data_IF_277294300358
#
_entry.id   IF_277294300358
#
_cell.length_a   1.000
_cell.length_b   1.000
_cell.length_c   1.000
_cell.angle_alpha   90.00
_cell.angle_beta   90.00
_cell.angle_gamma   90.00
#
_symmetry.space_group_name_H-M   'P 1'
#
loop_
_entity.id
_entity.type
_entity.pdbx_description
1 polymer ?
#
# COMPACT_ATOMS: atom_id res chain seq x y z
N UNK A 1 0.05 9.35 3.10
CA UNK A 1 1.71 8.96 2.96
C UNK A 1 1.44 9.64 1.54
N UNK A 2 2.56 10.23 0.55
CA UNK A 2 2.65 10.46 -0.45
C UNK A 2 4.51 9.94 -1.09
N UNK A 3 3.85 9.36 -2.14
CA UNK A 3 5.33 9.04 -2.85
C UNK A 3 5.56 9.44 -4.13
N UNK A 4 6.78 9.47 -4.52
CA UNK A 4 7.01 9.35 -6.33
C UNK A 4 7.80 8.54 -6.91
N UNK A 5 7.53 8.02 -8.21
CA UNK A 5 8.44 7.15 -8.96
C UNK A 5 9.14 6.57 -8.47
N UNK A 6 8.80 5.35 -7.99
CA UNK A 6 9.86 4.15 -7.12
C UNK A 6 9.17 3.42 -6.59
N UNK A 7 9.92 2.19 -5.91
CA UNK A 7 9.30 1.17 -5.05
C UNK A 7 10.08 0.73 -4.14
N UNK A 8 9.57 0.00 -2.87
CA UNK A 8 10.16 -0.59 -1.42
C UNK A 8 9.19 -1.62 -1.42
N UNK A 9 10.37 -3.06 -1.07
CA UNK A 9 9.63 -4.04 -0.23
C UNK A 9 9.24 -3.66 0.92
N UNK A 10 8.64 -4.39 1.62
CA UNK A 10 7.50 -4.23 2.85
C UNK A 10 6.97 -5.49 3.06
N UNK A 11 7.17 -6.33 4.74
CA UNK A 11 6.31 -7.39 4.73
C UNK A 11 5.17 -6.55 5.95
N UNK A 12 3.88 -6.58 6.05
CA UNK A 12 3.02 -5.93 6.84
C UNK A 12 2.64 -7.10 7.62
N UNK A 13 3.08 -7.38 8.79
CA UNK A 13 2.71 -8.17 10.31
C UNK A 13 1.53 -7.71 10.81
N UNK A 14 0.59 -6.56 10.27
CA UNK A 14 -0.74 -5.91 10.34
C UNK A 14 -1.24 -6.02 9.15
N UNK A 15 -2.77 -5.78 9.64
CA UNK A 15 -3.97 -5.45 8.71
C UNK A 15 -3.78 -3.95 8.50
N UNK A 16 -3.64 -3.83 7.16
CA UNK A 16 -3.86 -2.40 6.55
C UNK A 16 -4.90 -2.15 5.41
N UNK A 17 -5.43 -1.19 5.26
CA UNK A 17 -6.17 -0.37 4.42
C UNK A 17 -5.75 1.30 3.73
N UNK A 18 -5.51 0.71 2.83
CA UNK A 18 -5.32 2.82 2.07
C UNK A 18 -6.61 2.74 0.85
N UNK A 19 -6.75 3.98 1.16
CA UNK A 19 -7.90 4.47 -0.01
C UNK A 19 -6.72 5.32 -0.58
N UNK A 20 -6.98 5.72 -1.47
CA UNK A 20 -6.13 6.27 -2.99
C UNK A 20 -6.53 7.75 -3.15
N UNK A 21 -5.91 8.66 -2.61
CA UNK A 21 -6.67 9.81 -2.78
C UNK A 21 -6.51 10.46 -4.14
N UNK A 22 -5.16 10.69 -4.61
CA UNK A 22 -4.52 11.14 -5.65
C UNK A 22 -3.54 10.11 -6.77
N UNK A 23 -3.24 9.84 -7.78
CA UNK A 23 -2.50 8.88 -8.22
C UNK A 23 -2.49 7.86 -8.88
N UNK A 24 -1.72 7.10 -8.56
CA UNK A 24 -1.65 5.75 -8.43
C UNK A 24 -0.48 4.79 -7.91
N UNK A 25 -1.50 3.65 -6.94
CA UNK A 25 -0.82 3.01 -6.20
C UNK A 25 -0.64 1.99 -6.93
N UNK A 26 0.16 1.16 -6.80
CA UNK A 26 0.61 -0.11 -7.29
C UNK A 26 1.55 -1.12 -5.62
N UNK A 27 0.35 -1.96 -5.60
CA UNK A 27 1.04 -3.18 -4.92
C UNK A 27 1.05 -4.60 -5.24
N UNK A 28 2.09 -4.98 -5.18
CA UNK A 28 2.85 -6.32 -5.98
C UNK A 28 2.82 -7.52 -4.82
N UNK A 29 2.24 -8.24 -5.29
CA UNK A 29 2.77 -9.54 -4.33
C UNK A 29 2.63 -10.59 -5.35
N UNK A 30 4.28 -11.41 -4.53
CA UNK A 30 4.63 -12.50 -5.91
C UNK A 30 4.67 -11.65 -7.31
N UNK A 31 4.04 -12.44 -8.50
CA UNK A 31 3.86 -12.20 -9.72
C UNK A 31 2.48 -10.93 -9.91
N UNK A 32 1.71 -11.01 -8.84
CA UNK A 32 0.60 -10.55 -9.14
C UNK A 32 0.73 -8.78 -8.76
N UNK A 33 -0.09 -7.98 -9.85
CA UNK A 33 0.09 -6.56 -9.54
C UNK A 33 -1.55 -6.16 -9.48
N UNK A 34 -1.68 -5.60 -8.27
CA UNK A 34 -2.88 -4.97 -8.22
C UNK A 34 -2.88 -3.04 -8.26
N UNK A 35 -3.36 -2.52 -8.84
CA UNK A 35 -3.37 -1.20 -8.94
C UNK A 35 -4.90 -0.07 -8.34
N UNK A 36 -4.51 0.47 -7.53
CA UNK A 36 -5.87 1.58 -6.91
C UNK A 36 -5.05 3.26 -7.89
N UNK A 37 -6.38 3.64 -7.66
CA UNK A 37 -6.51 4.73 -8.64
C UNK A 37 -7.19 5.84 -7.61
N UNK A 38 -7.05 7.06 -7.81
CA UNK A 38 -8.26 8.45 -7.01
C UNK A 38 -9.59 7.43 -6.99
N UNK A 39 -9.62 7.48 -5.88
CA UNK A 39 -11.05 6.44 -4.94
C UNK A 39 -10.98 5.35 -4.73
N UNK A 40 -10.41 4.38 -5.17
CA UNK A 40 -10.02 3.52 -4.77
C UNK A 40 -9.89 3.05 -3.29
N UNK A 41 -10.02 1.52 -2.55
CA UNK A 41 -9.93 0.97 -1.34
C UNK A 41 -9.37 -0.54 -2.06
N UNK A 42 -8.24 -0.22 -0.98
CA UNK A 42 -7.21 -1.18 -1.16
C UNK A 42 -7.01 -1.70 -0.01
N UNK A 43 -7.49 -3.25 0.41
CA UNK A 43 -7.04 -4.09 1.70
C UNK A 43 -6.29 -5.30 1.27
N UNK A 44 -4.82 -4.83 2.34
CA UNK A 44 -3.91 -5.86 2.67
C UNK A 44 -3.50 -6.59 4.02
N UNK A 45 -3.85 -7.60 3.43
CA UNK A 45 -4.00 -8.43 5.05
C UNK A 45 -2.61 -8.53 5.58
N UNK A 46 -2.84 -8.97 7.21
CA UNK A 46 -1.48 -9.34 7.92
C UNK A 46 -1.04 -10.89 7.01
N UNK A 47 0.63 -10.20 6.94
CA UNK A 47 1.29 -11.45 6.94
C UNK A 47 1.76 -11.48 5.07
N UNK A 48 1.29 -10.50 4.98
CA UNK A 48 1.61 -10.17 3.36
C UNK A 48 2.84 -9.50 2.93
N UNK A 49 3.60 -10.34 2.12
CA UNK A 49 5.05 -9.73 1.71
C UNK A 49 4.75 -8.85 0.53
N UNK A 50 4.56 -7.25 0.53
CA UNK A 50 4.46 -6.47 -0.85
C UNK A 50 5.58 -5.88 -1.72
N UNK A 51 5.55 -5.62 -2.49
CA UNK A 51 6.30 -4.50 -3.03
C UNK A 51 5.45 -3.35 -3.52
N UNK A 52 5.31 -2.28 -2.79
CA UNK A 52 4.98 -1.00 -2.65
C UNK A 52 5.61 -0.01 -3.68
N UNK A 53 4.74 0.19 -5.23
CA UNK A 53 5.03 0.55 -5.80
C UNK A 53 4.51 2.05 -6.38
N UNK A 54 5.68 2.96 -7.23
CA UNK A 54 4.31 3.75 -7.86
C UNK A 54 4.99 4.11 -9.38
N UNK A 55 4.87 4.50 -10.78
CA UNK A 55 4.92 5.01 -12.16
C UNK A 55 5.76 6.28 -11.74
N UNK A 56 4.66 7.56 -11.06
CA UNK A 56 4.67 8.76 -11.16
C UNK A 56 4.06 9.37 -9.79
N UNK A 57 3.19 9.44 -9.31
CA UNK A 57 3.24 9.54 -7.60
C UNK A 57 2.04 8.95 -7.11
N UNK A 58 2.02 8.78 -5.95
CA UNK A 58 0.76 8.02 -5.10
C UNK A 58 0.62 9.09 -3.91
N UNK A 59 -0.89 9.18 -3.98
CA UNK A 59 -0.85 9.72 -2.60
C UNK A 59 -2.62 9.17 -1.59
N UNK A 60 -1.61 8.51 -0.54
CA UNK A 60 -3.10 8.19 -0.22
C UNK A 60 -2.76 7.78 1.57
N UNK A 61 -4.06 7.91 2.19
CA UNK A 61 -4.86 7.61 3.49
C UNK A 61 -4.24 5.76 3.82
N UNK A 62 -3.27 5.47 4.97
CA UNK A 62 -3.34 4.04 5.18
C UNK A 62 -3.92 4.15 6.60
N UNK A 63 -5.01 2.86 6.43
CA UNK A 63 -5.07 2.65 7.74
C UNK A 63 -5.07 1.25 9.14
N UNK A 64 -4.85 1.34 9.85
CA UNK A 64 -3.68 -0.18 10.48
C UNK A 64 -4.45 -0.94 11.58
N UNK A 65 -4.83 -1.91 11.73
CA UNK A 65 -5.11 -2.71 13.14
C UNK A 65 -3.53 -3.56 12.99
N UNK A 66 -3.32 -3.55 14.29
CA UNK A 66 -3.40 -2.60 15.57
C UNK A 66 -2.74 -1.47 15.30
N UNK A 67 -3.08 -0.77 16.07
CA UNK A 67 -2.60 1.04 16.01
C UNK A 67 -1.21 1.17 16.09
N UNK A 68 -0.50 0.06 16.89
CA UNK A 68 0.72 0.18 16.70
C UNK A 68 1.31 -0.61 16.23
N UNK A 69 1.63 -0.53 14.97
CA UNK A 69 1.50 -1.65 13.89
C UNK A 69 3.71 -1.33 13.72
N UNK A 70 3.87 -0.52 13.82
CA UNK A 70 5.28 -0.31 13.86
C UNK A 70 5.99 -1.45 15.09
N UNK A 71 5.55 -2.02 15.72
CA UNK A 71 5.88 -2.85 16.66
C UNK A 71 5.50 -4.19 16.22
N UNK A 72 5.05 -4.83 15.49
CA UNK A 72 4.50 -5.73 14.93
C UNK A 72 5.89 -6.56 14.08
#
# INVERSE_FOLDING_TARGET
MRFENGSFPWTLNYDEVEYVIDGELEIRVGDESFIGRAGDVIFIPRGTNILFCTRTFAYFLYVTFPANWTMQ
#
